data_IF_506149434806
#
_entry.id   IF_506149434806
#
_cell.length_a   1.000
_cell.length_b   1.000
_cell.length_c   1.000
_cell.angle_alpha   90.00
_cell.angle_beta   90.00
_cell.angle_gamma   90.00
#
_symmetry.space_group_name_H-M   'P 1'
#
loop_
_entity.id
_entity.type
_entity.pdbx_description
1 polymer ?
#
# COMPACT_ATOMS: atom_id res chain seq x y z
N UNK A 1 15.56 17.03 24.69
CA UNK A 1 15.70 15.41 23.43
C UNK A 1 16.93 15.94 22.68
N UNK A 2 17.53 14.86 22.91
CA UNK A 2 18.85 14.64 21.41
C UNK A 2 17.99 14.10 20.74
N UNK A 3 18.31 14.86 19.40
CA UNK A 3 17.49 14.65 18.25
C UNK A 3 17.98 13.28 17.46
N UNK A 4 19.25 13.53 17.67
CA UNK A 4 20.18 12.51 16.84
C UNK A 4 20.01 10.80 17.72
N UNK A 5 20.13 11.02 18.94
CA UNK A 5 19.30 9.38 19.65
C UNK A 5 17.96 9.40 18.53
N UNK A 6 17.42 9.94 19.45
CA UNK A 6 15.59 9.91 18.77
C UNK A 6 15.39 9.23 17.15
N UNK A 7 16.38 9.97 16.46
CA UNK A 7 16.40 9.34 14.35
C UNK A 7 17.46 8.32 14.45
N UNK A 8 18.36 8.19 15.81
CA UNK A 8 19.17 6.71 15.27
C UNK A 8 18.12 5.73 15.85
N UNK A 9 17.15 6.10 17.28
CA UNK A 9 16.69 4.75 17.73
C UNK A 9 15.13 4.15 16.64
N UNK A 10 15.06 5.58 15.62
CA UNK A 10 13.94 5.35 14.71
C UNK A 10 14.64 4.77 13.36
N UNK A 11 15.47 4.84 13.07
CA UNK A 11 16.32 4.24 11.85
C UNK A 11 16.31 2.35 12.33
N UNK A 12 16.95 2.17 13.70
CA UNK A 12 16.79 1.05 14.18
C UNK A 12 15.22 0.56 14.48
N UNK A 13 14.10 1.03 14.94
CA UNK A 13 12.87 0.31 14.62
C UNK A 13 12.40 0.28 13.38
N UNK A 14 12.95 1.26 12.25
CA UNK A 14 12.61 0.93 10.82
C UNK A 14 13.56 -0.36 10.04
N UNK A 15 14.77 -0.45 10.24
CA UNK A 15 15.01 -1.72 9.75
C UNK A 15 14.81 -2.91 10.42
N UNK A 16 14.02 -3.36 11.46
CA UNK A 16 13.33 -4.18 12.22
C UNK A 16 12.31 -4.55 11.09
N UNK A 17 11.74 -3.03 11.22
CA UNK A 17 10.05 -3.39 10.51
C UNK A 17 9.94 -3.56 9.17
N UNK A 18 11.21 -3.62 8.53
CA UNK A 18 11.52 -4.01 7.56
C UNK A 18 11.34 -5.40 7.35
N UNK A 19 12.53 -6.07 7.86
CA UNK A 19 13.14 -7.30 7.91
C UNK A 19 11.65 -8.25 8.24
N UNK A 20 10.61 -7.69 9.45
CA UNK A 20 9.32 -8.30 9.93
C UNK A 20 8.31 -8.25 8.96
N UNK A 21 8.67 -6.78 7.89
CA UNK A 21 7.38 -6.89 7.01
C UNK A 21 7.77 -7.81 5.89
N UNK A 22 9.34 -8.01 5.46
CA UNK A 22 10.12 -9.14 4.40
C UNK A 22 9.05 -10.39 5.16
N UNK A 23 9.00 -10.57 6.19
CA UNK A 23 8.75 -12.45 6.57
C UNK A 23 7.26 -12.30 6.45
N UNK A 24 6.42 -11.52 6.98
CA UNK A 24 5.01 -11.22 7.05
C UNK A 24 4.86 -11.29 5.24
N UNK A 25 5.54 -11.35 4.52
CA UNK A 25 5.23 -10.86 2.74
C UNK A 25 5.96 -12.40 2.03
N UNK A 26 6.97 -13.20 2.46
CA UNK A 26 7.51 -14.16 2.18
C UNK A 26 5.95 -15.55 2.88
N UNK A 27 5.64 -15.08 4.19
CA UNK A 27 4.03 -16.30 4.59
C UNK A 27 2.75 -16.01 3.69
N UNK A 28 2.20 -14.21 3.39
CA UNK A 28 1.25 -14.26 1.93
C UNK A 28 2.00 -15.13 1.14
N UNK A 29 2.93 -14.85 0.35
CA UNK A 29 3.14 -15.25 -1.01
C UNK A 29 3.19 -17.19 -1.02
N UNK A 30 3.44 -17.68 0.13
CA UNK A 30 2.93 -19.42 0.74
C UNK A 30 1.41 -19.29 0.72
N UNK A 31 0.85 -18.28 0.77
CA UNK A 31 -0.78 -18.81 0.60
C UNK A 31 -1.48 -18.45 -0.09
N UNK A 32 -0.73 -17.27 -0.89
CA UNK A 32 -1.49 -17.42 -2.32
C UNK A 32 -0.98 -18.37 -3.30
N UNK A 33 -0.02 -18.72 -3.17
CA UNK A 33 0.68 -19.81 -4.10
C UNK A 33 -0.28 -21.30 -3.55
N UNK A 34 -0.61 -21.24 -2.83
CA UNK A 34 -1.42 -22.78 -1.95
C UNK A 34 -2.98 -22.25 -2.46
N UNK A 35 -3.31 -21.21 -2.78
CA UNK A 35 -4.74 -20.59 -3.52
C UNK A 35 -4.69 -20.63 -4.48
N UNK A 36 -3.47 -20.54 -4.89
CA UNK A 36 -3.46 -20.35 -6.76
C UNK A 36 -3.66 -22.49 -7.34
N UNK A 37 -2.57 -23.01 -6.76
CA UNK A 37 -2.37 -24.42 -6.71
C UNK A 37 -3.87 -25.09 -6.75
N UNK A 38 -4.46 -24.97 -5.18
CA UNK A 38 -6.13 -25.19 -5.10
C UNK A 38 -6.74 -24.74 -6.07
N UNK A 39 -7.19 -23.54 -6.75
CA UNK A 39 -7.96 -22.41 -7.31
C UNK A 39 -8.78 -22.34 -6.40
N UNK A 40 -8.87 -22.13 -5.36
CA UNK A 40 -9.72 -21.11 -3.83
C UNK A 40 -9.53 -20.03 -3.85
N UNK A 41 -10.49 -19.20 -4.07
CA UNK A 41 -10.47 -17.80 -3.64
C UNK A 41 -10.16 -17.12 -2.34
N UNK A 42 -10.73 -18.16 -1.36
CA UNK A 42 -10.86 -17.95 0.06
C UNK A 42 -10.09 -19.10 0.65
N UNK A 43 -9.04 -19.16 2.09
CA UNK A 43 -9.23 -19.33 3.08
C UNK A 43 -9.84 -19.38 4.20
N UNK A 44 -9.89 -20.36 4.96
CA UNK A 44 -10.48 -19.71 6.35
C UNK A 44 -9.44 -20.76 7.59
N UNK A 45 -8.99 -19.96 7.99
CA UNK A 45 -8.62 -20.88 9.42
C UNK A 45 -9.15 -20.37 10.77
N UNK A 46 -9.23 -21.17 11.94
CA UNK A 46 -9.57 -20.96 13.40
C UNK A 46 -9.54 -18.99 12.98
N UNK A 47 -8.69 -18.40 13.15
CA UNK A 47 -8.43 -17.00 13.40
C UNK A 47 -8.55 -15.84 12.06
N UNK A 48 -8.23 -16.23 11.11
CA UNK A 48 -8.13 -15.19 9.70
C UNK A 48 -8.64 -15.63 8.01
N UNK A 49 -9.21 -14.89 7.62
CA UNK A 49 -9.52 -15.21 6.62
C UNK A 49 -8.54 -14.81 5.53
N UNK A 50 -8.37 -15.50 4.32
CA UNK A 50 -7.47 -15.24 3.05
C UNK A 50 -8.54 -15.06 1.96
N UNK A 51 -8.26 -13.95 1.42
CA UNK A 51 -9.23 -13.87 0.11
C UNK A 51 -8.52 -13.37 -1.22
N UNK A 52 -8.00 -13.86 -2.16
CA UNK A 52 -6.67 -14.07 -3.22
C UNK A 52 -7.91 -13.98 -4.53
N UNK A 53 -8.27 -13.50 -5.39
CA UNK A 53 -9.13 -13.08 -6.66
C UNK A 53 -9.17 -11.65 -7.03
N UNK A 54 -8.93 -11.99 -8.36
CA UNK A 54 -9.13 -10.31 -8.93
C UNK A 54 -9.80 -9.32 -8.94
N UNK A 55 -9.69 -8.24 -8.71
CA UNK A 55 -10.56 -7.05 -8.24
C UNK A 55 -10.14 -6.34 -9.20
N UNK A 56 -11.34 -5.54 -10.51
CA UNK A 56 -11.15 -4.73 -11.56
C UNK A 56 -11.43 -3.56 -10.65
N UNK A 57 -10.43 -2.19 -10.66
CA UNK A 57 -11.21 -0.72 -10.13
C UNK A 57 -10.93 0.14 -11.89
N UNK A 58 -12.03 1.07 -12.08
CA UNK A 58 -11.57 1.90 -12.60
C UNK A 58 -10.98 3.04 -11.88
N UNK A 59 -10.28 3.59 -12.55
CA UNK A 59 -9.76 5.52 -12.13
C UNK A 59 -10.31 5.97 -13.45
N UNK A 60 -10.30 7.63 -13.09
CA UNK A 60 -10.04 8.41 -14.14
C UNK A 60 -8.88 8.94 -14.74
N UNK A 61 -8.57 8.68 -15.97
CA UNK A 61 -7.38 9.20 -16.46
C UNK A 61 -7.24 10.51 -16.16
N UNK A 62 -7.09 11.05 -15.59
CA UNK A 62 -6.60 12.79 -15.12
C UNK A 62 -5.65 13.18 -16.01
N UNK A 63 -4.46 12.35 -16.68
CA UNK A 63 -3.94 12.90 -17.63
C UNK A 63 -4.60 13.37 -19.43
N UNK A 64 -5.27 12.21 -19.62
CA UNK A 64 -6.06 12.62 -20.76
C UNK A 64 -7.16 13.97 -20.50
N UNK A 65 -7.69 13.99 -18.84
CA UNK A 65 -8.40 14.74 -18.79
C UNK A 65 -7.90 16.16 -18.84
N UNK A 66 -6.77 16.32 -18.17
CA UNK A 66 -6.69 17.62 -18.29
C UNK A 66 -5.61 18.14 -19.66
N UNK A 67 -5.23 17.27 -20.56
CA UNK A 67 -5.01 17.41 -21.81
C UNK A 67 -6.13 17.57 -22.86
N UNK A 68 -7.48 16.90 -22.60
CA UNK A 68 -8.57 17.25 -23.71
C UNK A 68 -9.41 18.02 -23.27
N UNK A 69 -9.55 18.09 -21.91
CA UNK A 69 -10.47 19.10 -21.30
C UNK A 69 -9.64 19.78 -20.25
N UNK A 70 -9.09 20.99 -20.09
CA UNK A 70 -8.58 21.37 -19.49
C UNK A 70 -9.02 22.54 -18.28
N UNK A 71 -10.42 22.67 -18.83
CA UNK A 71 -11.42 23.45 -18.23
C UNK A 71 -12.07 23.08 -17.19
N UNK A 72 -12.68 21.76 -17.57
CA UNK A 72 -13.47 20.81 -16.77
C UNK A 72 -12.27 20.24 -15.61
N UNK A 73 -11.22 19.84 -16.38
CA UNK A 73 -10.26 19.77 -14.90
C UNK A 73 -9.98 20.59 -13.49
N UNK A 74 -9.81 21.79 -14.13
CA UNK A 74 -9.83 23.04 -13.33
C UNK A 74 -10.82 23.63 -12.27
N UNK A 75 -12.21 23.47 -13.06
CA UNK A 75 -13.17 23.58 -12.76
C UNK A 75 -13.66 22.48 -11.51
N UNK A 76 -13.21 21.00 -11.58
CA UNK A 76 -13.87 20.13 -10.72
C UNK A 76 -12.50 19.52 -10.00
N UNK A 77 -11.23 20.40 -9.67
CA UNK A 77 -10.15 20.24 -9.35
C UNK A 77 -10.45 21.07 -8.01
N UNK A 78 -9.96 20.02 -6.61
CA UNK A 78 -10.17 20.65 -5.46
C UNK A 78 -9.03 20.91 -4.91
N UNK A 79 -7.62 22.12 -4.35
CA UNK A 79 -6.33 22.70 -3.84
C UNK A 79 -6.86 22.01 -2.31
N UNK A 80 -5.96 20.80 -1.85
CA UNK A 80 -6.02 20.77 -0.42
C UNK A 80 -4.37 20.75 -0.16
N UNK A 81 -4.00 21.97 1.43
CA UNK A 81 -2.36 21.48 1.43
C UNK A 81 -2.07 20.62 2.57
N UNK A 82 -1.75 19.87 2.51
CA UNK A 82 -1.21 18.79 3.73
C UNK A 82 0.16 18.12 3.87
N UNK A 83 0.69 18.49 5.29
CA UNK A 83 1.87 18.43 5.33
C UNK A 83 2.33 17.11 5.52
N UNK A 84 2.96 16.92 4.65
CA UNK A 84 3.55 15.36 4.80
C UNK A 84 5.28 15.12 6.09
N UNK A 85 4.93 14.27 6.64
CA UNK A 85 6.48 13.70 7.12
C UNK A 85 7.42 13.02 6.32
N UNK A 86 8.46 13.28 5.99
CA UNK A 86 9.37 12.34 5.30
C UNK A 86 10.11 12.04 5.90
N UNK A 87 10.73 10.53 6.27
CA UNK A 87 12.13 10.30 7.19
C UNK A 87 12.72 9.73 5.85
N UNK A 88 13.87 10.16 5.38
CA UNK A 88 15.08 9.37 4.70
C UNK A 88 16.68 9.59 4.75
#
# INVERSE_FOLDING_TARGET
MNIDSTMKELVEYIRLGEEVAANIEALKDVLKSYMQETGKDTLTGTEHKAIYKAVTSSRIDTAALKREQPAIATAYTKTTETKRFTFV
#
